data_IF_301934681344
#
_entry.id   IF_301934681344
#
_cell.length_a   1.000
_cell.length_b   1.000
_cell.length_c   1.000
_cell.angle_alpha   90.00
_cell.angle_beta   90.00
_cell.angle_gamma   90.00
#
_symmetry.space_group_name_H-M   'P 1'
#
loop_
_entity.id
_entity.type
_entity.pdbx_description
1 polymer ?
#
# COMPACT_ATOMS: atom_id res chain seq x y z
N UNK A 1 -7.56 63.15 -39.81
CA UNK A 1 -8.23 61.99 -41.07
C UNK A 1 -8.65 61.25 -39.83
N UNK A 2 -9.89 60.66 -39.85
CA UNK A 2 -10.78 59.48 -39.03
C UNK A 2 -9.90 58.36 -38.53
N UNK A 3 -9.90 58.08 -37.35
CA UNK A 3 -9.83 56.82 -36.98
C UNK A 3 -10.47 55.52 -37.46
N UNK A 4 -9.07 54.22 -37.72
CA UNK A 4 -9.54 53.23 -37.64
C UNK A 4 -9.38 51.96 -36.56
N UNK A 5 -10.50 51.70 -35.91
CA UNK A 5 -10.59 51.27 -34.37
C UNK A 5 -10.88 49.62 -35.51
N UNK A 6 -10.38 48.16 -35.06
CA UNK A 6 -10.51 46.96 -35.72
C UNK A 6 -11.72 46.57 -34.87
N UNK A 7 -12.62 46.13 -35.31
CA UNK A 7 -13.51 45.59 -35.09
C UNK A 7 -13.48 43.91 -34.83
N UNK A 8 -14.00 44.03 -33.42
CA UNK A 8 -14.35 42.40 -32.82
C UNK A 8 -15.17 42.01 -33.54
N UNK A 9 -14.71 40.73 -34.44
CA UNK A 9 -15.64 39.63 -34.99
C UNK A 9 -16.22 38.91 -33.61
N UNK A 10 -17.23 39.18 -33.28
CA UNK A 10 -17.78 38.28 -32.17
C UNK A 10 -18.17 36.95 -33.15
N UNK A 11 -17.14 35.45 -32.79
CA UNK A 11 -17.33 34.61 -33.41
C UNK A 11 -18.40 33.78 -32.61
N UNK A 12 -19.68 33.47 -33.08
CA UNK A 12 -21.04 33.03 -32.63
C UNK A 12 -20.95 31.83 -32.19
N UNK A 13 -20.71 31.58 -31.06
CA UNK A 13 -20.80 29.78 -30.02
C UNK A 13 -21.77 28.75 -30.93
N UNK A 14 -21.11 28.00 -32.08
CA UNK A 14 -22.21 27.15 -32.27
C UNK A 14 -22.31 25.88 -31.21
N UNK A 15 -23.69 26.02 -30.42
CA UNK A 15 -24.18 24.93 -29.75
C UNK A 15 -23.35 23.44 -30.19
N UNK A 16 -22.75 22.78 -29.71
CA UNK A 16 -22.44 21.53 -30.38
C UNK A 16 -23.56 20.84 -29.89
N UNK A 17 -24.58 20.29 -30.83
CA UNK A 17 -25.62 19.22 -30.21
C UNK A 17 -24.77 17.91 -30.56
N UNK A 18 -24.72 16.80 -28.62
CA UNK A 18 -24.28 16.15 -28.60
C UNK A 18 -25.00 14.83 -29.41
N UNK A 19 -24.14 14.68 -29.96
CA UNK A 19 -24.78 13.16 -31.23
C UNK A 19 -25.17 11.73 -29.82
N UNK A 20 -26.27 11.23 -30.55
CA UNK A 20 -26.69 10.08 -29.71
C UNK A 20 -26.01 9.17 -29.73
N UNK A 21 -25.40 8.59 -28.71
CA UNK A 21 -24.51 7.36 -28.35
C UNK A 21 -25.27 6.39 -29.48
N UNK A 22 -24.18 5.55 -30.00
CA UNK A 22 -24.83 4.37 -30.85
C UNK A 22 -25.38 3.07 -30.05
N UNK A 23 -26.23 2.42 -30.40
CA UNK A 23 -27.37 1.84 -29.16
C UNK A 23 -26.20 0.50 -28.78
N UNK A 24 -25.47 0.10 -29.89
CA UNK A 24 -24.46 -1.63 -29.37
C UNK A 24 -23.53 -1.46 -28.20
N UNK A 25 -23.34 -0.23 -28.03
CA UNK A 25 -22.49 0.28 -26.58
C UNK A 25 -23.23 -0.56 -25.38
N UNK A 26 -24.27 -0.76 -25.70
CA UNK A 26 -25.21 -1.25 -23.84
C UNK A 26 -24.97 -2.58 -23.64
N UNK A 27 -24.63 -3.51 -24.62
CA UNK A 27 -24.40 -4.57 -24.86
C UNK A 27 -22.98 -5.26 -24.56
N UNK A 28 -22.01 -4.25 -24.73
CA UNK A 28 -20.68 -4.61 -24.86
C UNK A 28 -19.95 -4.70 -22.88
N UNK A 29 -20.95 -4.56 -22.60
CA UNK A 29 -20.38 -4.16 -20.70
C UNK A 29 -20.68 -5.44 -20.36
N UNK A 30 -21.97 -6.10 -20.47
CA UNK A 30 -22.52 -7.28 -19.79
C UNK A 30 -21.40 -8.28 -20.67
N UNK A 31 -21.00 -8.22 -21.40
CA UNK A 31 -20.36 -9.44 -22.42
C UNK A 31 -19.39 -9.68 -21.89
N UNK A 32 -18.11 -8.25 -21.80
CA UNK A 32 -17.07 -8.05 -21.05
C UNK A 32 -16.52 -8.54 -19.80
N UNK A 33 -17.77 -8.10 -18.90
CA UNK A 33 -17.78 -8.68 -17.11
C UNK A 33 -18.03 -9.88 -17.00
N UNK A 34 -18.92 -10.60 -18.07
CA UNK A 34 -19.60 -12.24 -18.00
C UNK A 34 -17.83 -13.32 -18.48
N UNK A 35 -16.90 -12.37 -19.14
CA UNK A 35 -15.72 -12.99 -19.85
C UNK A 35 -14.89 -12.92 -18.49
N UNK A 36 -14.55 -11.62 -17.78
CA UNK A 36 -13.63 -11.90 -17.05
C UNK A 36 -13.89 -12.50 -15.61
N UNK A 37 -15.37 -12.76 -15.32
CA UNK A 37 -15.81 -13.37 -14.24
C UNK A 37 -15.17 -15.04 -14.72
N UNK A 38 -15.41 -15.47 -15.83
CA UNK A 38 -14.91 -16.87 -16.33
C UNK A 38 -13.80 -16.90 -16.47
N UNK A 39 -12.92 -16.02 -16.62
CA UNK A 39 -11.41 -15.95 -16.61
C UNK A 39 -10.96 -16.15 -15.20
N UNK A 40 -11.37 -15.38 -14.79
CA UNK A 40 -10.98 -15.22 -12.76
C UNK A 40 -11.59 -16.49 -12.50
N UNK A 41 -12.74 -17.25 -12.42
CA UNK A 41 -12.60 -18.85 -12.27
C UNK A 41 -12.07 -19.50 -12.38
N UNK A 42 -11.32 -19.92 -13.91
CA UNK A 42 -10.38 -20.67 -14.52
C UNK A 42 -8.88 -20.17 -13.62
N UNK A 43 -8.92 -19.00 -13.64
CA UNK A 43 -7.28 -18.68 -12.82
C UNK A 43 -7.73 -19.95 -11.33
N UNK A 44 -8.59 -19.26 -10.63
CA UNK A 44 -8.42 -19.74 -9.34
C UNK A 44 -8.67 -21.25 -9.39
N UNK A 45 -9.20 -21.70 -10.42
CA UNK A 45 -9.09 -23.33 -10.37
C UNK A 45 -7.84 -23.90 -10.91
N UNK A 46 -6.72 -23.43 -11.43
CA UNK A 46 -5.79 -23.28 -11.62
C UNK A 46 -4.67 -23.01 -10.78
N UNK A 47 -4.76 -22.33 -9.75
CA UNK A 47 -4.06 -22.13 -8.76
C UNK A 47 -4.16 -22.99 -7.08
N UNK A 48 -5.48 -23.96 -7.51
CA UNK A 48 -5.68 -25.04 -6.28
C UNK A 48 -4.15 -25.28 -6.43
N UNK A 49 -3.50 -25.92 -5.18
CA UNK A 49 -2.35 -26.16 -5.19
C UNK A 49 -2.85 -27.80 -4.81
N UNK A 50 -2.62 -28.86 -6.36
CA UNK A 50 -2.50 -29.88 -6.24
C UNK A 50 -1.95 -30.44 -5.00
N UNK A 51 -2.54 -31.27 -4.21
CA UNK A 51 -1.90 -32.02 -2.90
C UNK A 51 -0.97 -33.08 -3.26
N UNK A 52 0.14 -32.32 -3.67
CA UNK A 52 1.55 -33.87 -4.22
C UNK A 52 1.70 -34.63 -2.60
N UNK A 53 0.84 -35.61 -2.85
CA UNK A 53 0.95 -36.96 -1.92
C UNK A 53 2.24 -37.24 -2.54
N UNK A 54 3.19 -36.78 -1.55
CA UNK A 54 4.72 -37.27 -1.84
C UNK A 54 4.59 -38.68 -1.51
N UNK A 55 4.51 -39.28 -2.13
CA UNK A 55 5.01 -40.68 -1.94
C UNK A 55 6.22 -41.17 -1.82
N UNK A 56 6.79 -40.98 -0.48
CA UNK A 56 8.40 -40.73 0.06
C UNK A 56 8.88 -42.10 -0.13
N UNK A 57 10.28 -42.13 -1.12
CA UNK A 57 10.49 -43.15 -1.72
C UNK A 57 11.39 -43.73 -0.15
N UNK A 58 11.51 -44.78 -0.35
CA UNK A 58 12.20 -45.07 0.81
C UNK A 58 13.72 -45.36 0.72
N UNK A 59 14.03 -44.11 1.17
CA UNK A 59 15.60 -44.28 1.31
C UNK A 59 16.52 -44.89 2.37
N UNK A 60 17.68 -45.46 1.91
CA UNK A 60 18.33 -46.61 2.46
C UNK A 60 17.86 -46.06 4.16
N UNK A 61 18.20 -46.81 5.30
CA UNK A 61 18.07 -46.57 6.40
C UNK A 61 19.32 -46.14 6.86
N UNK A 62 19.34 -44.85 7.63
CA UNK A 62 20.45 -44.38 8.43
C UNK A 62 20.29 -45.36 9.73
N UNK A 63 21.51 -45.51 9.95
CA UNK A 63 22.62 -46.23 11.26
C UNK A 63 21.84 -45.62 12.41
N UNK A 64 20.97 -46.11 13.18
CA UNK A 64 20.51 -45.87 14.39
C UNK A 64 21.64 -45.77 15.35
N UNK A 65 21.84 -44.36 15.39
CA UNK A 65 22.53 -43.76 16.69
C UNK A 65 21.34 -43.04 17.56
N UNK A 66 21.64 -44.28 18.80
CA UNK A 66 20.34 -44.16 19.62
C UNK A 66 20.75 -42.20 20.13
N UNK A 67 19.49 -41.75 19.52
CA UNK A 67 19.34 -40.08 20.33
C UNK A 67 18.45 -40.31 21.45
N UNK A 68 18.36 -39.41 22.56
CA UNK A 68 17.58 -40.12 23.68
C UNK A 68 16.36 -39.35 23.38
N UNK A 69 15.65 -39.68 24.13
CA UNK A 69 14.28 -39.18 23.84
C UNK A 69 14.28 -37.89 24.04
N UNK A 70 13.79 -37.00 23.01
CA UNK A 70 13.33 -35.23 23.41
C UNK A 70 12.73 -35.56 24.65
N UNK A 71 13.52 -34.40 25.61
CA UNK A 71 13.13 -34.14 26.96
C UNK A 71 11.61 -33.12 26.67
N UNK A 72 10.39 -33.54 26.83
CA UNK A 72 9.30 -33.10 26.87
C UNK A 72 9.53 -31.49 27.08
N UNK A 73 9.63 -30.68 26.17
CA UNK A 73 9.90 -29.19 26.37
C UNK A 73 8.61 -28.95 27.42
N UNK A 74 9.14 -28.73 28.89
CA UNK A 74 7.92 -28.24 29.53
C UNK A 74 7.59 -26.70 29.32
N UNK A 75 6.22 -26.42 28.39
CA UNK A 75 5.09 -25.10 28.39
C UNK A 75 6.10 -24.06 29.46
N UNK A 76 7.56 -23.41 28.56
CA UNK A 76 7.84 -21.77 29.16
C UNK A 76 6.74 -20.83 29.17
N UNK A 77 7.13 -20.53 30.75
CA UNK A 77 6.06 -20.20 31.51
C UNK A 77 5.58 -18.62 30.55
N UNK A 78 4.79 -18.68 29.91
CA UNK A 78 3.50 -17.36 29.50
C UNK A 78 4.32 -16.28 30.01
N UNK A 79 5.63 -15.55 29.55
CA UNK A 79 5.83 -14.52 29.49
C UNK A 79 4.24 -13.15 29.71
N UNK A 80 4.98 -12.40 31.05
CA UNK A 80 3.43 -11.76 31.76
C UNK A 80 3.24 -10.67 29.87
N UNK A 81 2.08 -10.83 29.38
CA UNK A 81 1.50 -9.94 28.36
C UNK A 81 2.02 -8.55 28.24
N UNK A 82 3.49 -8.61 27.71
CA UNK A 82 3.53 -7.24 27.05
C UNK A 82 3.24 -6.43 26.58
N UNK A 83 2.66 -5.04 26.79
CA UNK A 83 1.20 -4.24 26.12
C UNK A 83 1.83 -3.84 24.83
N UNK A 84 3.50 -4.63 24.64
CA UNK A 84 3.89 -3.86 23.02
C UNK A 84 3.80 -5.09 22.46
N UNK A 85 3.61 -6.23 22.90
CA UNK A 85 3.23 -6.86 22.00
C UNK A 85 2.57 -7.22 20.49
N UNK A 86 2.83 -7.65 19.62
CA UNK A 86 1.87 -7.62 18.50
C UNK A 86 0.13 -7.89 18.54
N UNK A 87 -0.27 -8.74 19.26
CA UNK A 87 -1.06 -9.51 20.01
C UNK A 87 -1.96 -7.71 20.32
N UNK A 88 -1.14 -7.33 21.84
CA UNK A 88 -1.96 -6.40 22.50
C UNK A 88 -1.93 -5.41 21.42
N UNK A 89 -1.04 -4.75 20.21
CA UNK A 89 -1.56 -4.07 19.74
C UNK A 89 -2.68 -4.10 19.15
N UNK A 90 -2.46 -4.88 17.94
CA UNK A 90 -4.16 -5.64 17.49
C UNK A 90 -5.17 -5.44 18.13
N UNK A 91 -5.12 -5.71 19.76
CA UNK A 91 -6.15 -5.41 20.72
C UNK A 91 -6.85 -3.93 21.06
N UNK A 92 -5.85 -2.98 20.32
CA UNK A 92 -5.90 -1.66 20.40
C UNK A 92 -7.00 -0.92 19.98
N UNK A 93 -7.64 -1.54 18.79
CA UNK A 93 -8.77 -1.22 17.88
C UNK A 93 -8.33 -1.25 16.29
N UNK A 94 -8.67 -0.18 15.73
CA UNK A 94 -8.12 0.60 14.10
C UNK A 94 -6.41 0.76 14.26
N UNK A 95 -5.95 0.91 12.98
CA UNK A 95 -4.56 1.13 13.03
C UNK A 95 -4.30 2.15 13.32
N UNK A 96 -5.04 3.43 13.73
CA UNK A 96 -4.70 4.65 14.79
C UNK A 96 -4.33 4.98 16.29
N UNK A 97 -5.02 3.85 16.81
CA UNK A 97 -5.34 3.56 17.58
C UNK A 97 -4.05 2.34 18.11
N UNK A 98 -3.57 1.82 17.15
CA UNK A 98 -2.54 0.64 16.91
C UNK A 98 -1.24 1.68 17.07
N UNK A 99 -1.05 2.90 15.79
CA UNK A 99 0.01 3.78 16.35
C UNK A 99 0.07 3.98 17.31
N UNK A 100 -0.98 4.79 17.93
CA UNK A 100 -0.78 5.35 19.31
C UNK A 100 -0.44 4.72 20.02
N UNK A 101 -0.58 3.37 20.46
CA UNK A 101 -0.18 2.41 21.19
C UNK A 101 1.52 2.06 20.93
N UNK A 102 1.57 1.84 19.83
CA UNK A 102 3.09 1.69 19.76
C UNK A 102 4.36 2.48 19.77
N UNK A 103 3.77 3.85 19.50
CA UNK A 103 4.30 5.08 20.33
C UNK A 103 4.52 5.02 21.53
N UNK A 104 3.39 4.89 22.32
CA UNK A 104 3.62 4.57 23.79
C UNK A 104 4.96 3.46 24.43
N UNK A 105 4.74 2.04 23.08
CA UNK A 105 5.91 2.13 23.48
C UNK A 105 7.46 2.01 23.33
N UNK A 106 7.23 3.05 22.24
CA UNK A 106 8.63 3.20 21.71
C UNK A 106 10.10 2.16 21.37
N UNK A 107 10.76 2.44 22.19
CA UNK A 107 11.93 1.47 22.20
C UNK A 107 11.97 -0.19 22.90
N UNK A 108 10.56 0.08 23.21
CA UNK A 108 9.92 -1.65 23.90
C UNK A 108 9.85 -2.62 22.66
N UNK A 109 9.38 -1.29 21.60
CA UNK A 109 8.71 -1.96 20.48
C UNK A 109 9.75 -2.42 19.30
N UNK A 110 9.68 -3.90 19.17
CA UNK A 110 10.61 -4.49 18.07
C UNK A 110 9.96 -3.78 16.35
N UNK A 111 10.91 -3.50 16.08
CA UNK A 111 10.53 -2.48 14.64
C UNK A 111 10.01 -3.36 13.40
N UNK A 112 10.67 -4.88 13.32
CA UNK A 112 9.74 -6.02 12.70
C UNK A 112 8.25 -6.38 13.31
N UNK A 113 7.95 -5.92 14.38
CA UNK A 113 6.47 -5.80 15.20
C UNK A 113 5.65 -4.66 13.82
N UNK A 114 6.58 -3.79 14.59
CA UNK A 114 5.92 -2.07 14.01
C UNK A 114 5.73 -2.59 12.54
N UNK A 115 6.42 -2.70 11.71
CA UNK A 115 6.52 -2.99 10.47
C UNK A 115 5.74 -3.91 9.93
N UNK A 116 5.29 -4.98 10.29
CA UNK A 116 4.47 -5.88 9.91
C UNK A 116 3.31 -5.27 10.22
N UNK A 117 2.47 -4.41 11.36
CA UNK A 117 1.35 -3.95 11.66
C UNK A 117 1.01 -2.63 10.41
N UNK A 118 1.90 -2.11 10.05
CA UNK A 118 2.08 -1.17 8.97
C UNK A 118 1.63 -1.89 7.75
N UNK A 119 2.42 -2.65 7.65
CA UNK A 119 2.42 -3.62 6.32
C UNK A 119 1.01 -4.49 5.63
N UNK A 120 0.21 -4.80 7.18
CA UNK A 120 -1.01 -5.38 7.43
C UNK A 120 -2.32 -4.70 6.98
N UNK A 121 -2.08 -3.26 7.83
CA UNK A 121 -2.94 -2.27 7.32
C UNK A 121 -2.88 -1.36 6.14
N UNK A 122 -1.70 -1.53 5.56
CA UNK A 122 -1.28 -1.05 4.50
C UNK A 122 -2.28 -1.70 3.20
N UNK A 123 -2.03 -3.28 3.34
CA UNK A 123 -2.38 -4.54 2.69
C UNK A 123 -3.82 -4.47 2.12
N UNK A 124 -5.02 -3.71 3.58
CA UNK A 124 -6.12 -3.81 3.66
C UNK A 124 -6.84 -2.61 2.87
N UNK A 125 -5.72 -1.57 2.46
CA UNK A 125 -6.25 -0.19 2.05
C UNK A 125 -6.00 0.92 3.03
N UNK A 126 -5.58 0.64 4.31
CA UNK A 126 -5.94 1.51 6.04
C UNK A 126 -5.13 3.01 5.15
N UNK A 127 -6.07 3.74 5.29
CA UNK A 127 -5.81 5.58 4.81
C UNK A 127 -4.54 6.19 5.82
N UNK A 128 -4.19 5.53 7.15
CA UNK A 128 -3.67 5.68 8.25
C UNK A 128 -2.15 5.16 7.93
N UNK A 129 -2.39 3.91 7.91
CA UNK A 129 -1.21 2.85 7.25
C UNK A 129 -0.22 3.33 6.05
N UNK A 130 -1.29 3.26 4.96
CA UNK A 130 -0.55 3.92 4.11
C UNK A 130 0.15 5.14 4.22
N UNK A 131 -0.50 6.27 4.72
CA UNK A 131 0.22 7.50 5.18
C UNK A 131 1.24 7.19 5.79
N UNK A 132 1.65 6.58 6.61
CA UNK A 132 2.11 6.04 7.60
C UNK A 132 4.03 5.55 6.45
N UNK A 133 3.47 4.68 5.65
CA UNK A 133 4.64 4.21 4.69
C UNK A 133 5.07 5.69 3.81
N UNK A 134 4.27 6.02 3.19
CA UNK A 134 4.34 7.65 2.37
C UNK A 134 5.58 8.24 3.24
N UNK A 135 5.21 8.04 4.60
CA UNK A 135 6.02 9.05 5.38
C UNK A 135 7.25 8.69 5.74
N UNK A 136 7.53 7.29 6.03
CA UNK A 136 8.86 6.76 6.42
C UNK A 136 9.55 6.48 4.98
N UNK A 137 9.15 7.35 3.87
CA UNK A 137 9.84 7.34 2.31
C UNK A 137 10.09 8.79 1.96
N UNK A 138 9.66 9.88 3.00
CA UNK A 138 9.60 11.06 2.40
C UNK A 138 10.73 11.94 3.44
N UNK A 139 11.66 12.12 3.24
CA UNK A 139 12.78 13.11 3.89
C UNK A 139 12.15 14.48 4.40
N UNK A 140 11.30 14.99 3.57
CA UNK A 140 10.71 16.19 4.31
C UNK A 140 9.55 15.74 5.49
N UNK A 141 9.56 14.49 6.16
CA UNK A 141 8.90 14.33 7.20
C UNK A 141 9.79 13.18 8.18
N UNK A 142 9.71 13.64 9.40
CA UNK A 142 10.06 12.60 10.55
C UNK A 142 9.37 12.57 11.62
N UNK A 143 9.10 10.99 11.83
CA UNK A 143 8.39 10.83 13.11
C UNK A 143 9.18 10.31 13.95
N UNK A 144 9.87 11.17 15.45
CA UNK A 144 10.89 10.46 15.95
C UNK A 144 10.08 9.94 16.93
N UNK A 145 9.06 9.66 17.07
CA UNK A 145 8.48 8.21 17.92
C UNK A 145 8.67 6.98 17.16
N UNK A 146 9.01 6.58 16.15
CA UNK A 146 9.22 5.63 14.89
C UNK A 146 10.23 5.56 14.17
N UNK A 147 11.10 6.98 14.02
CA UNK A 147 12.15 6.70 13.35
C UNK A 147 13.53 6.31 14.39
N UNK A 148 13.46 7.58 14.92
CA UNK A 148 14.33 7.56 16.33
C UNK A 148 14.01 6.33 17.52
N UNK A 149 13.13 6.04 18.14
CA UNK A 149 12.28 5.03 19.08
C UNK A 149 12.43 3.95 18.85
N UNK A 150 11.52 3.41 17.37
CA UNK A 150 11.22 2.16 17.20
C UNK A 150 12.70 1.64 16.20
N UNK A 151 13.14 2.97 15.90
CA UNK A 151 14.34 2.55 14.58
C UNK A 151 14.01 2.23 13.13
N UNK A 152 12.86 2.27 12.93
CA UNK A 152 11.97 2.32 11.26
C UNK A 152 12.31 3.57 10.54
N UNK A 153 13.19 3.61 9.93
CA UNK A 153 13.30 4.19 8.52
C UNK A 153 13.68 3.84 7.40
N UNK A 154 12.69 4.49 5.65
CA UNK A 154 13.18 3.90 4.73
C UNK A 154 14.43 5.18 3.99
N UNK A 155 14.43 6.04 4.61
CA UNK A 155 15.37 6.68 3.51
C UNK A 155 14.76 7.67 2.44
N UNK A 156 15.23 8.62 2.10
CA UNK A 156 14.35 9.30 0.96
C UNK A 156 13.73 8.48 -0.52
N UNK A 157 12.78 8.86 -0.80
CA UNK A 157 12.43 7.84 -1.72
C UNK A 157 11.30 8.88 -1.98
N UNK A 158 11.19 9.57 -3.35
CA UNK A 158 10.42 10.72 -3.19
C UNK A 158 9.19 9.81 -4.47
N UNK A 159 9.68 9.07 -5.15
CA UNK A 159 8.56 7.93 -6.15
C UNK A 159 7.96 7.56 -4.84
N UNK A 160 8.66 6.55 -3.93
CA UNK A 160 7.57 5.64 -3.63
C UNK A 160 6.48 6.11 -2.86
N UNK A 161 6.98 7.55 -1.85
CA UNK A 161 6.01 8.20 -0.86
C UNK A 161 5.26 8.98 -1.49
N UNK A 162 5.34 9.43 -3.01
CA UNK A 162 4.27 9.68 -3.85
C UNK A 162 2.89 8.80 -3.94
N UNK A 163 3.74 7.05 -4.44
CA UNK A 163 2.86 6.02 -4.60
C UNK A 163 1.48 6.17 -3.68
N UNK A 164 2.24 5.82 -1.86
CA UNK A 164 1.70 5.95 -0.76
C UNK A 164 0.88 7.05 -0.54
N UNK A 165 1.24 8.01 -0.79
CA UNK A 165 0.51 9.28 -0.31
C UNK A 165 -0.61 9.19 -1.53
N UNK A 166 -0.62 8.75 -3.00
CA UNK A 166 -1.90 8.88 -3.60
C UNK A 166 -2.68 7.99 -3.49
N UNK A 167 -1.90 6.80 -3.02
CA UNK A 167 -3.05 5.00 -1.73
C UNK A 167 -3.69 6.09 -0.86
N UNK A 168 -3.30 7.12 -0.09
CA UNK A 168 -3.50 7.20 1.32
C UNK A 168 -4.84 8.35 0.87
N UNK A 169 -4.74 9.30 0.28
CA UNK A 169 -6.00 10.26 -0.83
C UNK A 169 -6.61 8.80 -1.66
N UNK A 170 -6.93 8.74 -2.18
CA UNK A 170 -7.56 7.69 -2.57
C UNK A 170 -8.67 6.82 -1.39
N UNK A 171 -7.94 6.28 -0.33
CA UNK A 171 -8.32 5.55 1.11
C UNK A 171 -9.05 6.92 2.00
N UNK A 172 -9.25 8.01 1.60
CA UNK A 172 -9.49 9.10 2.24
C UNK A 172 -8.90 9.85 3.63
N UNK A 173 -7.84 9.54 3.77
CA UNK A 173 -6.65 10.40 4.36
C UNK A 173 -7.30 12.08 3.95
N UNK A 174 -7.21 12.92 5.12
CA UNK A 174 -7.57 13.62 5.05
C UNK A 174 -6.14 14.55 4.63
N UNK A 175 -4.64 13.70 5.60
CA UNK A 175 -3.27 14.78 4.99
C UNK A 175 -2.70 14.39 3.93
N UNK A 176 -3.13 12.89 3.25
CA UNK A 176 -2.48 12.60 2.14
C UNK A 176 -2.41 13.55 0.81
N UNK A 177 -3.57 14.47 0.95
CA UNK A 177 -3.08 15.36 -0.33
C UNK A 177 -2.44 16.56 -0.63
N UNK A 178 -2.50 16.96 0.79
CA UNK A 178 -1.20 18.01 1.25
C UNK A 178 0.46 17.17 0.75
N UNK A 179 0.65 16.06 1.27
CA UNK A 179 1.49 15.45 1.64
C UNK A 179 2.01 15.23 0.09
N UNK A 180 1.30 14.64 -0.71
CA UNK A 180 1.77 14.63 -2.11
C UNK A 180 1.50 15.76 -3.02
N UNK A 181 1.07 16.69 -2.83
CA UNK A 181 1.23 18.19 -3.71
C UNK A 181 2.68 18.60 -3.36
N UNK A 182 3.40 18.02 -1.97
CA UNK A 182 4.26 18.74 -1.48
C UNK A 182 6.03 17.54 -2.19
N UNK A 183 5.25 16.35 -2.15
CA UNK A 183 6.04 15.21 -2.73
C UNK A 183 6.30 15.42 -4.37
N UNK A 184 5.37 15.09 -5.27
CA UNK A 184 4.96 16.27 -6.29
C UNK A 184 6.05 17.16 -6.50
N UNK A 185 5.70 17.99 -5.92
CA UNK A 185 6.64 19.61 -6.09
C UNK A 185 8.36 19.15 -6.28
N UNK A 186 8.68 18.04 -4.77
CA UNK A 186 10.05 17.76 -5.39
C UNK A 186 10.59 16.55 -6.37
N UNK A 187 9.32 16.15 -7.22
CA UNK A 187 9.29 15.01 -8.20
C UNK A 187 9.77 16.60 -9.44
N UNK A 188 8.61 16.75 -9.36
CA UNK A 188 8.70 17.67 -10.74
C UNK A 188 10.02 18.62 -11.10
N UNK A 189 11.01 18.64 -9.58
CA UNK A 189 12.45 19.40 -9.96
C UNK A 189 13.37 17.96 -10.24
N UNK A 190 13.27 16.75 -9.97
CA UNK A 190 13.47 15.84 -10.40
C UNK A 190 14.50 15.36 -11.79
N UNK A 191 15.70 15.22 -11.68
CA UNK A 191 16.44 14.42 -13.24
C UNK A 191 16.02 13.72 -13.37
N UNK A 192 15.94 12.47 -12.73
CA UNK A 192 15.90 11.19 -13.14
C UNK A 192 14.87 10.78 -14.09
N UNK A 193 14.69 9.61 -14.45
CA UNK A 193 13.43 8.90 -15.08
C UNK A 193 12.93 8.45 -14.42
N UNK A 194 12.82 8.01 -13.16
CA UNK A 194 12.55 7.16 -12.30
C UNK A 194 11.29 8.56 -11.51
N UNK A 195 11.85 9.54 -11.26
CA UNK A 195 11.19 10.40 -10.82
C UNK A 195 9.97 11.36 -11.71
N UNK A 196 10.40 11.20 -12.91
CA UNK A 196 9.87 11.89 -14.33
C UNK A 196 8.56 11.38 -14.32
N UNK A 197 8.94 9.42 -13.95
CA UNK A 197 7.62 8.71 -15.01
C UNK A 197 6.60 8.84 -13.43
N UNK A 198 7.48 8.72 -12.10
CA UNK A 198 6.00 9.40 -10.81
C UNK A 198 5.92 9.97 -10.84
N UNK A 199 5.95 11.25 -11.12
CA UNK A 199 5.28 12.63 -11.46
C UNK A 199 4.36 12.74 -12.16
N UNK A 200 4.52 11.97 -13.09
CA UNK A 200 3.49 11.74 -14.75
C UNK A 200 2.35 10.40 -14.32
N UNK A 201 2.77 9.63 -12.93
CA UNK A 201 1.75 8.39 -12.65
C UNK A 201 0.91 9.33 -11.74
N UNK A 202 1.53 10.16 -10.43
CA UNK A 202 1.31 10.28 -9.58
C UNK A 202 0.48 11.69 -9.23
N UNK A 203 1.00 12.56 -9.69
CA UNK A 203 0.96 13.98 -9.73
C UNK A 203 -0.05 15.21 -10.79
N UNK A 204 -1.07 14.62 -11.04
CA UNK A 204 -1.98 14.84 -11.98
C UNK A 204 -3.41 15.59 -11.49
#
# INVERSE_FOLDING_TARGET
MPEDAPEEETEAAVDDIPEPAPAWRRWIVPGVLTVLALAGVLAALLLLPEDETAATEPGPAPEETAIAPPAFLSPEPATPEDGCSRAALLGAGDFQAQAEAARACGEALAPDTWLGLVEDAAAQEDAAALLMFGMLYDAGWHDAAIEDAIGLSFGDDPAQAAEYYSRAAAAGSPAAPDRLAAVCAVLARGATTLQEAAHDDYCT
#
